data_IF_981282396906
#
_entry.id   IF_981282396906
#
_cell.length_a   1.000
_cell.length_b   1.000
_cell.length_c   1.000
_cell.angle_alpha   90.00
_cell.angle_beta   90.00
_cell.angle_gamma   90.00
#
_symmetry.space_group_name_H-M   'P 1'
#
loop_
_entity.id
_entity.type
_entity.pdbx_description
1 polymer ?
#
# COMPACT_ATOMS: atom_id res chain seq x y z
N UNK A 1 -21.63 -22.36 13.25
CA UNK A 1 -20.17 -21.65 12.58
C UNK A 1 -20.81 -21.30 11.76
N UNK A 2 -20.08 -19.86 11.42
CA UNK A 2 -20.57 -19.06 10.27
C UNK A 2 -20.04 -19.73 8.86
N UNK A 3 -20.99 -19.86 8.33
CA UNK A 3 -20.58 -20.43 6.78
C UNK A 3 -19.70 -19.41 5.90
N UNK A 4 -18.63 -19.78 5.47
CA UNK A 4 -17.50 -19.00 5.15
C UNK A 4 -18.57 -18.89 3.24
N UNK A 5 -19.34 -19.60 3.04
CA UNK A 5 -19.70 -20.19 1.41
C UNK A 5 -20.68 -19.10 1.02
N UNK A 6 -21.86 -18.51 2.04
CA UNK A 6 -22.71 -17.30 1.78
C UNK A 6 -22.13 -16.69 1.76
N UNK A 7 -22.27 -15.58 0.14
CA UNK A 7 -21.85 -14.15 0.32
C UNK A 7 -22.76 -13.35 1.08
N UNK A 8 -21.94 -13.01 1.99
CA UNK A 8 -23.14 -11.99 2.90
C UNK A 8 -23.90 -11.00 2.38
N UNK A 9 -23.27 -10.35 1.46
CA UNK A 9 -23.78 -9.10 0.66
C UNK A 9 -24.23 -9.47 -0.15
N UNK A 10 -25.11 -10.72 -0.78
CA UNK A 10 -26.11 -11.13 -1.58
C UNK A 10 -27.66 -10.73 -1.25
N UNK A 11 -27.91 -10.57 0.14
CA UNK A 11 -28.81 -10.65 0.86
C UNK A 11 -29.19 -9.43 1.04
N UNK A 12 -28.17 -8.13 0.67
CA UNK A 12 -28.42 -6.32 1.11
C UNK A 12 -29.29 -6.02 0.01
N UNK A 13 -30.12 -4.89 0.11
CA UNK A 13 -30.73 -4.47 -0.29
C UNK A 13 -29.76 -3.25 -1.48
N UNK A 14 -30.00 -2.69 -2.43
CA UNK A 14 -29.10 -1.90 -3.21
C UNK A 14 -28.34 -0.73 -2.58
N UNK A 15 -29.26 -0.27 -1.59
CA UNK A 15 -28.67 0.84 -0.45
C UNK A 15 -27.90 0.18 0.22
N UNK A 16 -27.88 -0.49 0.86
CA UNK A 16 -27.17 -1.24 2.05
C UNK A 16 -25.61 -1.87 1.03
N UNK A 17 -25.54 -2.25 0.01
CA UNK A 17 -24.73 -2.74 -0.95
C UNK A 17 -23.59 -1.33 -1.61
N UNK A 18 -24.76 0.15 -1.58
CA UNK A 18 -23.67 0.74 -1.50
C UNK A 18 -22.97 1.38 -0.63
N UNK A 19 -23.48 1.63 0.67
CA UNK A 19 -23.04 1.59 1.98
C UNK A 19 -22.10 0.97 2.22
N UNK A 20 -22.38 -0.43 2.06
CA UNK A 20 -21.13 -1.48 2.83
C UNK A 20 -19.65 -1.21 1.68
N UNK A 21 -20.39 -0.84 0.41
CA UNK A 21 -19.10 -0.52 -0.64
C UNK A 21 -17.85 0.66 0.13
N UNK A 22 -18.69 1.40 0.16
CA UNK A 22 -17.85 2.85 0.59
C UNK A 22 -17.32 2.54 2.29
N UNK A 23 -17.95 1.76 3.24
CA UNK A 23 -17.23 1.62 4.15
C UNK A 23 -16.18 0.43 3.64
N UNK A 24 -16.14 -0.60 3.19
CA UNK A 24 -14.96 -1.18 2.72
C UNK A 24 -13.71 -0.68 2.69
N UNK A 25 -14.27 0.32 1.29
CA UNK A 25 -13.07 1.03 0.65
C UNK A 25 -12.70 1.80 1.40
N UNK A 26 -13.11 2.48 2.66
CA UNK A 26 -13.02 3.02 4.21
C UNK A 26 -11.68 2.38 4.57
N UNK A 27 -12.08 1.47 4.85
CA UNK A 27 -11.14 -0.15 5.12
C UNK A 27 -9.71 -0.29 4.96
N UNK A 28 -10.54 -0.76 3.51
CA UNK A 28 -9.75 -1.23 2.38
C UNK A 28 -8.21 -0.10 2.36
N UNK A 29 -8.52 0.82 2.86
CA UNK A 29 -7.33 2.53 2.57
C UNK A 29 -6.41 2.42 3.99
N UNK A 30 -7.39 2.07 5.46
CA UNK A 30 -6.59 1.68 6.40
C UNK A 30 -5.41 0.90 6.49
N UNK A 31 -6.15 -0.53 5.82
CA UNK A 31 -5.70 -2.29 5.73
C UNK A 31 -3.99 -1.57 4.63
N UNK A 32 -4.48 -1.25 3.85
CA UNK A 32 -3.35 -0.34 3.08
C UNK A 32 -2.29 0.47 3.47
N UNK A 33 -2.49 1.36 4.38
CA UNK A 33 -2.14 1.95 5.61
C UNK A 33 -1.15 1.05 6.39
N UNK A 34 -1.73 0.56 7.45
CA UNK A 34 -0.55 -0.33 8.02
C UNK A 34 0.13 -1.33 7.28
N UNK A 35 0.01 -1.95 6.32
CA UNK A 35 0.88 -2.87 5.53
C UNK A 35 1.88 -1.97 4.87
N UNK A 36 1.96 -0.85 4.47
CA UNK A 36 3.00 0.14 4.40
C UNK A 36 3.82 0.52 5.45
N UNK A 37 2.83 0.75 6.45
CA UNK A 37 3.75 0.93 8.43
C UNK A 37 4.85 -0.91 8.58
N UNK A 38 4.20 -1.92 8.26
CA UNK A 38 4.66 -3.01 8.33
C UNK A 38 6.02 -2.73 7.51
N UNK A 39 5.41 -2.98 6.28
CA UNK A 39 6.87 -3.01 5.43
C UNK A 39 8.11 -1.60 5.50
N UNK A 40 7.75 -0.60 5.99
CA UNK A 40 8.51 0.77 6.61
C UNK A 40 9.66 -0.08 7.82
N UNK A 41 9.01 -0.38 8.61
CA UNK A 41 9.21 -1.04 9.83
C UNK A 41 10.15 -2.05 9.88
N UNK A 42 9.72 -3.27 8.80
CA UNK A 42 10.85 -4.08 8.96
C UNK A 42 11.88 -3.82 7.78
N UNK A 43 11.82 -2.81 6.82
CA UNK A 43 12.72 -2.52 5.95
C UNK A 43 13.81 -1.65 6.88
N UNK A 44 13.11 -0.62 7.36
CA UNK A 44 14.27 0.75 8.05
C UNK A 44 15.10 0.82 9.75
N UNK A 45 13.78 -0.29 10.07
CA UNK A 45 14.44 -0.93 11.52
C UNK A 45 15.63 -1.52 11.66
N UNK A 46 16.09 -2.32 10.55
CA UNK A 46 17.74 -2.98 10.99
C UNK A 46 18.68 -2.04 10.19
N UNK A 47 18.51 -0.74 9.55
CA UNK A 47 19.33 0.25 9.06
C UNK A 47 19.27 1.16 9.50
N UNK A 48 18.46 1.25 10.51
CA UNK A 48 18.58 3.00 11.18
C UNK A 48 18.69 2.53 12.93
N UNK A 49 17.91 0.88 13.71
CA UNK A 49 17.98 1.32 14.85
C UNK A 49 19.10 0.38 15.10
N UNK A 50 20.31 0.68 16.10
CA UNK A 50 21.79 0.06 16.16
C UNK A 50 21.56 -0.29 17.83
N UNK A 51 21.02 0.47 18.58
CA UNK A 51 21.03 0.66 20.12
C UNK A 51 19.56 0.50 20.69
N UNK A 52 18.69 -0.50 20.94
CA UNK A 52 17.30 -0.18 21.93
C UNK A 52 17.32 0.58 22.80
N UNK A 53 17.47 1.91 23.04
CA UNK A 53 17.17 2.69 24.10
C UNK A 53 15.47 3.01 24.57
N UNK A 54 15.16 4.14 25.75
CA UNK A 54 13.90 3.98 26.22
C UNK A 54 13.38 5.41 24.86
N UNK A 55 14.19 6.04 23.64
CA UNK A 55 14.22 6.57 22.80
C UNK A 55 14.59 6.50 21.64
N UNK A 56 14.32 6.79 20.61
CA UNK A 56 15.10 7.22 19.51
C UNK A 56 15.86 8.50 19.65
N UNK A 57 17.60 8.23 19.47
CA UNK A 57 18.15 9.30 19.58
C UNK A 57 18.01 10.23 17.95
N UNK A 58 18.13 11.34 18.12
CA UNK A 58 18.02 12.26 16.80
C UNK A 58 19.07 11.32 15.70
N UNK A 59 19.62 11.00 15.69
CA UNK A 59 20.27 10.03 14.24
C UNK A 59 19.49 9.16 13.89
N UNK A 60 18.99 8.20 14.71
CA UNK A 60 17.89 7.55 14.62
C UNK A 60 16.72 8.31 13.88
N UNK A 61 15.95 8.58 14.54
CA UNK A 61 14.77 9.71 13.87
C UNK A 61 15.02 9.88 12.49
N UNK A 62 16.34 10.80 12.09
CA UNK A 62 16.75 11.39 11.00
C UNK A 62 17.20 10.27 10.08
N UNK A 63 17.36 8.96 10.69
CA UNK A 63 17.65 8.11 9.39
C UNK A 63 16.53 7.31 9.15
N UNK A 64 14.98 7.40 10.08
CA UNK A 64 13.86 6.65 9.50
C UNK A 64 13.60 7.29 8.61
N UNK A 65 13.54 8.76 8.84
CA UNK A 65 12.62 9.72 8.22
C UNK A 65 13.65 9.98 6.46
N UNK A 66 15.19 9.89 6.21
CA UNK A 66 15.19 9.73 4.93
C UNK A 66 15.07 8.17 4.42
N UNK A 67 15.11 6.71 5.56
CA UNK A 67 15.04 5.63 5.04
C UNK A 67 13.66 5.69 4.41
N UNK A 68 12.44 5.80 4.70
CA UNK A 68 11.05 6.52 4.01
C UNK A 68 10.87 7.10 2.89
N UNK A 69 11.85 8.14 3.36
CA UNK A 69 11.45 8.92 1.76
C UNK A 69 12.52 8.33 0.81
N UNK A 70 13.64 7.81 0.46
CA UNK A 70 13.95 7.03 -0.13
C UNK A 70 13.69 5.84 -0.51
N UNK A 71 12.72 5.04 -0.19
CA UNK A 71 12.02 3.77 -0.02
C UNK A 71 11.04 4.31 -0.80
N UNK A 72 10.17 5.65 -0.91
CA UNK A 72 9.42 5.72 -1.71
C UNK A 72 9.68 6.56 -2.92
N UNK A 73 10.81 7.07 -2.80
CA UNK A 73 11.24 7.82 -4.05
C UNK A 73 11.73 6.49 -5.09
N UNK A 74 12.26 5.30 -4.76
CA UNK A 74 12.79 3.81 -5.30
C UNK A 74 11.28 3.36 -5.53
N UNK A 75 10.18 2.93 -4.77
CA UNK A 75 8.95 2.89 -5.34
C UNK A 75 8.45 3.62 -6.54
N UNK A 76 8.52 4.44 -6.57
CA UNK A 76 8.27 5.50 -7.80
C UNK A 76 8.33 5.48 -9.03
N UNK A 77 10.31 5.14 -8.71
CA UNK A 77 11.06 5.30 -9.71
C UNK A 77 10.43 4.00 -10.59
N UNK A 78 10.56 2.62 -9.49
CA UNK A 78 9.94 1.67 -10.49
C UNK A 78 8.58 1.59 -10.56
N UNK A 79 7.55 1.97 -10.10
CA UNK A 79 6.39 1.98 -10.76
C UNK A 79 6.39 3.17 -11.69
N UNK A 80 6.94 3.89 -12.15
CA UNK A 80 6.81 4.86 -13.01
C UNK A 80 7.55 4.06 -14.33
N UNK A 81 8.53 3.20 -14.12
CA UNK A 81 9.30 2.52 -15.53
C UNK A 81 8.05 1.08 -15.82
N UNK A 82 7.67 0.82 -14.88
CA UNK A 82 6.76 -0.27 -15.13
C UNK A 82 5.48 -0.04 -15.46
N UNK A 83 4.61 0.93 -14.93
CA UNK A 83 3.75 1.39 -15.46
C UNK A 83 3.42 2.28 -17.05
N UNK A 84 4.59 2.83 -16.97
CA UNK A 84 4.65 3.49 -18.76
C UNK A 84 5.10 2.42 -19.80
N UNK A 85 6.26 1.13 -19.31
CA UNK A 85 6.20 0.39 -20.24
C UNK A 85 4.44 -0.35 -20.30
N UNK A 86 4.06 -0.80 -19.63
CA UNK A 86 2.70 -1.36 -19.77
C UNK A 86 1.79 -0.54 -20.38
N UNK A 87 1.30 0.90 -19.99
CA UNK A 87 0.77 1.30 -21.19
C UNK A 87 1.34 1.95 -22.33
N UNK A 88 2.80 2.02 -22.97
CA UNK A 88 3.06 1.99 -24.25
C UNK A 88 2.68 0.35 -25.17
N UNK A 89 3.32 -0.87 -23.83
CA UNK A 89 2.85 -2.09 -25.08
C UNK A 89 1.14 -2.15 -24.89
N UNK A 90 0.04 -2.13 -24.00
CA UNK A 90 -0.99 -1.95 -23.96
C UNK A 90 -2.06 -1.22 -24.77
N UNK A 91 -1.37 0.45 -25.08
CA UNK A 91 -1.83 1.00 -26.29
C UNK A 91 -1.44 0.27 -27.35
N UNK A 92 0.02 -0.24 -27.57
CA UNK A 92 0.20 -0.92 -29.17
C UNK A 92 -0.59 -2.12 -29.48
N UNK A 93 -1.24 -2.74 -28.32
CA UNK A 93 -1.46 -4.02 -28.12
C UNK A 93 -3.41 -3.46 -28.58
N UNK A 94 -3.72 -2.79 -28.16
CA UNK A 94 -4.89 -2.04 -27.97
C UNK A 94 -4.89 -1.10 -30.09
N UNK A 95 -4.19 -1.01 -30.70
CA UNK A 95 -4.41 -0.72 -31.85
C UNK A 95 -4.19 0.60 -32.14
N UNK A 96 -4.18 1.31 -30.31
CA UNK A 96 -3.94 2.67 -30.86
C UNK A 96 -2.12 2.98 -30.76
N UNK A 97 -1.98 3.92 -31.88
CA UNK A 97 -0.63 4.56 -32.39
C UNK A 97 0.46 3.51 -30.81
N UNK A 98 1.34 2.78 -31.63
CA UNK A 98 3.19 2.81 -30.88
C UNK A 98 3.35 4.36 -32.08
#
# INVERSE_FOLDING_TARGET
MADATKNPIADLSESEQLELSKFIESEQQKVKLQQAIHQFTSTCWPKCIGNIGNKLDKSEEQCLQNCVERFLDCNFHIIKRYALEKFGFLFCWLGFSC
#
